data_IF_329183960948
#
_entry.id   IF_329183960948
#
_cell.length_a   1.000
_cell.length_b   1.000
_cell.length_c   1.000
_cell.angle_alpha   90.00
_cell.angle_beta   90.00
_cell.angle_gamma   90.00
#
_symmetry.space_group_name_H-M   'P 1'
#
loop_
_entity.id
_entity.type
_entity.pdbx_description
1 polymer ?
#
# COMPACT_ATOMS: atom_id res chain seq x y z
N UNK A 1 -10.05 -25.69 -5.30
CA UNK A 1 -9.99 -25.39 -3.96
C UNK A 1 -11.04 -24.18 -3.57
N UNK A 2 -12.72 -24.59 -2.57
CA UNK A 2 -13.36 -23.67 -2.40
C UNK A 2 -12.76 -22.44 -1.35
N UNK A 3 -12.91 -21.41 -1.73
CA UNK A 3 -12.26 -20.46 -1.30
C UNK A 3 -13.95 -20.10 -0.06
N UNK A 4 -13.57 -20.00 0.90
CA UNK A 4 -14.03 -19.46 2.10
C UNK A 4 -14.14 -17.97 2.35
N UNK A 5 -15.13 -17.88 1.94
CA UNK A 5 -15.52 -15.78 2.02
C UNK A 5 -16.17 -16.10 3.24
N UNK A 6 -15.72 -15.44 4.36
CA UNK A 6 -16.44 -14.71 5.59
C UNK A 6 -16.55 -13.63 6.18
N UNK A 7 -18.07 -12.85 6.64
CA UNK A 7 -17.53 -11.23 6.90
C UNK A 7 -17.69 -12.05 8.87
N UNK A 8 -16.18 -11.82 9.25
CA UNK A 8 -16.31 -12.15 10.68
C UNK A 8 -17.34 -10.76 11.80
N UNK A 9 -17.33 -9.71 11.38
CA UNK A 9 -17.73 -8.75 11.76
C UNK A 9 -18.04 -7.37 10.82
N UNK A 10 -18.73 -6.83 11.08
CA UNK A 10 -18.87 -5.20 10.69
C UNK A 10 -19.36 -4.18 11.75
N UNK A 11 -18.47 -2.95 11.84
CA UNK A 11 -19.24 -1.66 12.94
C UNK A 11 -19.19 -0.52 12.00
N UNK A 12 -20.30 0.65 12.72
CA UNK A 12 -20.03 2.10 11.64
C UNK A 12 -18.91 2.15 12.87
N UNK A 13 -18.01 3.24 11.63
CA UNK A 13 -17.16 4.30 12.79
C UNK A 13 -17.57 5.54 12.07
N UNK A 14 -17.42 6.22 13.66
CA UNK A 14 -17.58 8.04 13.21
C UNK A 14 -16.16 8.26 12.34
N UNK A 15 -15.92 7.76 11.16
CA UNK A 15 -15.11 8.34 10.03
C UNK A 15 -15.83 9.62 9.37
N UNK A 16 -14.88 10.77 9.41
CA UNK A 16 -15.10 11.65 7.76
C UNK A 16 -14.59 11.35 6.79
N UNK A 17 -13.46 10.70 6.67
CA UNK A 17 -12.28 9.86 5.70
C UNK A 17 -12.18 8.75 5.71
N UNK A 18 -12.77 8.04 4.43
CA UNK A 18 -12.07 6.64 4.53
C UNK A 18 -11.06 6.03 4.68
N UNK A 19 -10.00 6.66 3.64
CA UNK A 19 -9.28 6.52 2.63
C UNK A 19 -7.59 6.70 3.85
N UNK A 20 -7.64 7.30 4.84
CA UNK A 20 -6.08 7.43 5.48
C UNK A 20 -6.09 7.36 6.84
N UNK A 21 -7.48 6.86 7.36
CA UNK A 21 -7.51 6.41 8.68
C UNK A 21 -7.58 5.31 9.49
N UNK A 22 -7.11 3.68 8.50
CA UNK A 22 -6.91 3.12 8.58
C UNK A 22 -5.76 2.02 8.43
N UNK A 23 -4.85 1.59 8.89
CA UNK A 23 -3.65 0.74 9.00
C UNK A 23 -3.85 -0.74 9.68
N UNK A 24 -3.29 -1.67 8.70
CA UNK A 24 -3.45 -3.00 9.31
C UNK A 24 -1.57 -3.36 9.27
N UNK A 25 -1.59 -4.81 9.54
CA UNK A 25 -0.85 -5.67 9.42
C UNK A 25 -0.80 -7.07 10.33
N UNK A 26 -0.43 -8.01 10.29
CA UNK A 26 -0.63 -9.40 11.05
C UNK A 26 -1.09 -9.67 12.33
N UNK A 27 -2.28 -9.59 12.61
CA UNK A 27 -2.95 -9.44 13.49
C UNK A 27 -3.02 -8.27 14.52
N UNK A 28 -2.98 -7.16 13.31
CA UNK A 28 -2.80 -5.72 13.91
C UNK A 28 -4.08 -4.86 13.24
N UNK A 29 -4.45 -4.14 14.04
CA UNK A 29 -5.80 -3.36 12.70
C UNK A 29 -5.79 -2.25 13.40
N UNK A 30 -5.38 -0.93 13.08
CA UNK A 30 -6.04 0.44 13.86
C UNK A 30 -5.94 1.55 13.07
N UNK A 31 -7.55 2.17 13.46
CA UNK A 31 -8.09 2.79 13.01
C UNK A 31 -7.94 4.43 13.45
N UNK A 32 -7.90 5.50 13.26
CA UNK A 32 -8.63 6.59 13.66
C UNK A 32 -9.73 6.79 13.47
N UNK A 33 -10.84 6.95 14.24
CA UNK A 33 -12.04 7.09 14.69
C UNK A 33 -12.19 8.92 14.90
N UNK A 34 -13.60 9.25 14.00
CA UNK A 34 -13.72 10.77 14.03
C UNK A 34 -13.17 11.61 15.57
N UNK A 35 -12.46 12.56 15.25
CA UNK A 35 -12.47 13.82 15.90
C UNK A 35 -11.21 13.78 17.11
N UNK A 36 -10.81 12.69 17.40
CA UNK A 36 -9.80 12.57 18.29
C UNK A 36 -9.42 10.98 18.99
N UNK A 37 -9.55 10.26 18.51
CA UNK A 37 -9.10 9.15 18.90
C UNK A 37 -8.55 8.53 17.68
N UNK A 38 -7.31 7.18 18.15
CA UNK A 38 -6.81 6.18 17.57
C UNK A 38 -7.34 5.54 18.65
N UNK A 39 -7.53 4.39 17.55
CA UNK A 39 -7.97 2.87 18.25
C UNK A 39 -7.79 1.41 17.56
N UNK A 40 -6.74 0.86 18.54
CA UNK A 40 -6.85 -0.55 18.02
C UNK A 40 -7.57 -1.32 18.23
N UNK A 41 -7.57 -2.46 17.22
CA UNK A 41 -9.21 -3.18 17.40
C UNK A 41 -8.45 -4.51 17.29
N UNK A 42 -9.34 -5.65 17.96
CA UNK A 42 -9.06 -7.02 17.55
C UNK A 42 -9.63 -7.51 16.13
N UNK A 43 -8.50 -7.74 15.55
CA UNK A 43 -8.80 -7.73 13.83
C UNK A 43 -10.01 -9.64 13.93
N UNK A 44 -10.07 -10.08 14.90
CA UNK A 44 -11.06 -11.45 14.88
C UNK A 44 -12.63 -11.18 15.25
N UNK A 45 -12.88 -9.87 16.19
CA UNK A 45 -13.72 -9.65 16.99
C UNK A 45 -14.40 -8.32 16.79
N UNK A 46 -13.57 -7.25 16.18
CA UNK A 46 -13.64 -5.88 16.32
C UNK A 46 -13.58 -5.22 17.42
N UNK A 47 -13.63 -5.51 18.55
CA UNK A 47 -13.25 -5.47 20.11
C UNK A 47 -12.26 -4.41 20.17
N UNK A 48 -12.20 -3.25 20.74
CA UNK A 48 -10.99 -2.06 21.17
C UNK A 48 -10.58 -2.80 22.17
N UNK A 49 -9.09 -2.97 21.82
CA UNK A 49 -7.79 -3.38 22.59
C UNK A 49 -7.13 -2.32 23.55
N UNK A 50 -6.98 -1.21 22.61
CA UNK A 50 -6.71 -0.07 23.56
C UNK A 50 -7.24 1.41 22.44
N UNK A 51 -7.54 2.75 23.23
CA UNK A 51 -7.55 4.41 22.93
C UNK A 51 -6.29 4.28 22.78
N UNK A 52 -6.06 5.97 22.45
CA UNK A 52 -5.75 7.32 22.14
C UNK A 52 -6.33 8.31 21.92
N UNK A 53 -6.24 9.17 22.71
CA UNK A 53 -6.55 10.76 22.32
C UNK A 53 -5.66 11.35 21.21
N UNK A 54 -6.29 11.72 19.82
CA UNK A 54 -5.16 12.40 19.58
C UNK A 54 -5.96 13.65 18.74
N UNK A 55 -4.94 14.28 18.59
CA UNK A 55 -5.41 15.84 18.01
C UNK A 55 -5.71 15.34 16.73
N UNK A 56 -6.56 15.99 16.32
CA UNK A 56 -7.21 16.09 14.13
C UNK A 56 -6.71 15.08 13.95
N UNK A 57 -8.03 14.40 13.36
CA UNK A 57 -8.13 12.52 13.20
C UNK A 57 -8.32 12.76 11.11
N UNK A 58 -7.68 13.52 11.16
CA UNK A 58 -7.67 13.63 9.26
C UNK A 58 -6.14 13.00 8.66
N UNK A 59 -5.20 11.92 9.85
CA UNK A 59 -4.56 12.08 9.45
C UNK A 59 -4.23 10.81 9.13
N UNK A 60 -3.02 10.58 8.58
CA UNK A 60 -2.07 9.15 8.04
C UNK A 60 -1.89 8.18 9.05
N UNK A 61 -2.10 7.19 8.75
CA UNK A 61 -1.99 6.00 10.10
C UNK A 61 -1.26 4.84 9.79
N UNK A 62 -0.08 4.77 9.94
CA UNK A 62 0.48 3.36 9.13
C UNK A 62 1.36 2.32 10.50
N UNK A 63 1.15 1.22 10.31
CA UNK A 63 1.57 0.04 11.28
C UNK A 63 2.82 -0.16 10.61
N UNK A 64 4.27 -0.43 11.46
CA UNK A 64 5.27 -0.74 11.26
C UNK A 64 6.23 -1.36 12.66
N UNK A 65 6.42 -3.13 12.56
CA UNK A 65 6.77 -4.02 13.41
C UNK A 65 5.57 -3.71 14.74
N UNK A 66 6.08 -3.00 15.62
CA UNK A 66 5.89 -2.99 17.12
C UNK A 66 5.02 -1.42 17.48
N UNK A 67 5.47 -0.39 16.57
CA UNK A 67 4.88 1.07 15.69
C UNK A 67 3.78 1.17 15.27
N UNK A 68 2.91 2.50 15.62
CA UNK A 68 2.21 2.74 15.23
C UNK A 68 2.23 4.06 14.93
N UNK A 69 2.30 4.99 13.91
CA UNK A 69 2.95 5.95 13.68
C UNK A 69 1.46 6.81 13.15
N UNK A 70 1.42 7.87 13.58
CA UNK A 70 -0.05 8.83 12.99
C UNK A 70 0.22 10.19 12.48
N UNK A 71 0.45 10.61 11.54
CA UNK A 71 0.47 12.00 11.41
C UNK A 71 -0.19 12.82 11.38
N UNK A 72 -0.94 13.51 12.07
CA UNK A 72 -1.96 14.66 12.30
C UNK A 72 -1.82 15.41 10.95
N UNK A 73 -3.31 15.87 11.02
CA UNK A 73 -3.27 17.32 10.07
C UNK A 73 -2.51 18.43 10.46
N UNK A 74 -2.24 18.76 11.72
CA UNK A 74 -1.79 19.85 11.88
C UNK A 74 -0.39 19.53 11.67
N UNK A 75 0.25 18.54 11.00
CA UNK A 75 1.58 18.16 10.76
C UNK A 75 2.20 17.65 12.40
N UNK A 76 1.91 17.14 13.50
CA UNK A 76 2.91 16.00 14.02
C UNK A 76 2.62 14.50 13.84
N UNK A 77 3.91 14.33 13.81
CA UNK A 77 4.16 12.95 13.86
C UNK A 77 3.92 12.34 14.94
N UNK A 78 3.22 11.83 15.48
CA UNK A 78 3.09 10.49 16.78
C UNK A 78 3.53 9.28 16.68
N UNK A 79 4.58 8.57 17.27
CA UNK A 79 4.95 7.20 16.98
C UNK A 79 3.97 6.56 18.45
N UNK A 80 3.39 5.72 18.32
CA UNK A 80 2.77 4.45 19.90
C UNK A 80 3.14 3.13 19.52
N UNK A 81 4.07 2.58 20.86
CA UNK A 81 3.46 1.19 20.86
C UNK A 81 2.30 0.50 20.63
N UNK A 82 2.45 -0.23 19.30
CA UNK A 82 0.84 -1.24 19.02
C UNK A 82 0.48 -2.12 19.97
N UNK A 83 1.36 -1.94 21.00
CA UNK A 83 0.13 -3.38 21.65
C UNK A 83 0.23 -2.92 22.63
N UNK A 84 0.66 -1.93 23.65
CA UNK A 84 -0.20 -1.26 24.96
C UNK A 84 -0.43 0.22 24.23
N UNK A 85 -0.61 1.10 23.20
CA UNK A 85 -0.66 2.23 22.97
C UNK A 85 0.00 3.29 23.74
N UNK A 86 1.04 3.00 24.47
CA UNK A 86 1.85 3.76 24.63
C UNK A 86 2.69 4.95 23.63
N UNK A 87 2.19 6.34 23.97
CA UNK A 87 2.81 7.56 22.76
C UNK A 87 4.27 7.19 23.50
N UNK A 88 5.19 6.83 22.29
CA UNK A 88 7.16 7.13 22.73
C UNK A 88 7.49 8.23 22.62
N UNK A 89 6.90 8.72 20.87
CA UNK A 89 7.35 9.98 20.72
C UNK A 89 6.24 10.96 19.81
N UNK A 90 7.02 11.95 19.71
CA UNK A 90 6.36 13.10 18.79
C UNK A 90 7.03 13.78 18.04
N UNK A 91 6.76 14.24 16.97
CA UNK A 91 8.31 14.95 15.82
C UNK A 91 6.89 16.35 15.48
N UNK A 92 7.24 17.70 16.05
CA UNK A 92 6.47 18.87 15.94
C UNK A 92 6.46 18.93 13.90
N UNK A 93 6.13 19.96 13.46
CA UNK A 93 6.19 21.19 12.15
C UNK A 93 6.37 20.07 11.07
N UNK A 94 6.03 19.65 10.84
CA UNK A 94 5.71 17.95 9.62
C UNK A 94 4.74 18.63 8.75
N UNK A 95 4.22 20.36 8.89
CA UNK A 95 3.22 20.43 8.45
C UNK A 95 3.23 20.08 6.67
N UNK A 96 1.90 19.90 6.12
CA UNK A 96 1.39 19.72 4.63
C UNK A 96 2.38 18.14 4.31
N UNK A 97 2.81 17.29 5.03
CA UNK A 97 2.84 16.23 4.73
C UNK A 97 1.91 14.82 5.06
N UNK A 98 1.44 14.42 3.89
CA UNK A 98 0.50 13.59 3.97
C UNK A 98 0.29 12.00 3.96
N UNK A 99 1.87 11.57 3.82
CA UNK A 99 1.62 10.06 3.37
C UNK A 99 2.99 9.69 3.89
N UNK A 100 3.26 8.57 4.85
CA UNK A 100 4.28 7.84 5.11
C UNK A 100 4.43 6.81 5.46
N UNK A 101 5.60 6.13 4.55
CA UNK A 101 6.12 4.93 4.30
C UNK A 101 7.54 4.76 4.95
N UNK A 102 7.36 3.16 5.20
CA UNK A 102 8.44 3.17 6.83
C UNK A 102 9.50 1.73 5.61
N UNK A 103 11.13 2.49 5.51
CA UNK A 103 11.94 1.22 5.67
C UNK A 103 13.10 1.10 6.85
N UNK A 104 13.23 -0.18 6.57
CA UNK A 104 13.98 -0.27 8.10
C UNK A 104 13.88 0.51 8.97
N UNK A 105 14.76 0.97 9.96
CA UNK A 105 14.23 2.00 10.74
C UNK A 105 13.97 3.70 10.87
N UNK A 106 13.72 3.62 9.18
CA UNK A 106 13.78 5.44 8.81
C UNK A 106 11.97 5.32 8.31
N UNK A 107 11.24 6.42 9.14
CA UNK A 107 10.19 6.38 8.22
C UNK A 107 10.32 8.10 7.01
N UNK A 108 9.84 8.05 5.86
CA UNK A 108 9.72 9.01 4.72
C UNK A 108 8.47 9.04 5.18
N UNK A 109 8.29 11.02 4.90
CA UNK A 109 7.32 11.79 5.02
C UNK A 109 7.18 12.28 3.82
N UNK A 110 6.55 12.32 3.05
CA UNK A 110 5.78 13.41 1.53
C UNK A 110 4.99 14.25 1.67
N UNK A 111 4.99 15.62 1.08
CA UNK A 111 3.62 16.11 0.66
C UNK A 111 2.73 15.83 -0.07
N UNK A 112 1.68 16.40 -0.17
CA UNK A 112 0.59 15.82 -0.69
C UNK A 112 0.92 17.05 -2.28
N UNK A 113 0.88 16.54 -3.32
CA UNK A 113 1.43 16.76 -4.87
C UNK A 113 2.44 17.81 -4.70
N UNK A 114 3.69 17.09 -4.09
CA UNK A 114 5.40 17.20 -3.67
C UNK A 114 5.33 18.76 -3.35
N UNK A 115 4.68 19.21 -2.57
CA UNK A 115 4.66 20.46 -1.96
C UNK A 115 6.04 20.34 -1.20
N UNK A 116 6.22 19.36 -0.42
CA UNK A 116 6.96 19.42 0.37
C UNK A 116 8.09 18.19 0.04
N UNK A 117 9.57 18.22 0.08
CA UNK A 117 10.39 17.16 -0.49
C UNK A 117 10.72 16.35 0.66
N UNK A 118 10.94 14.81 0.50
CA UNK A 118 10.81 14.18 1.46
C UNK A 118 11.44 14.13 2.05
N UNK A 119 11.10 13.84 3.70
CA UNK A 119 11.84 13.98 4.90
C UNK A 119 11.82 12.79 5.36
N UNK A 120 13.23 12.73 5.94
CA UNK A 120 13.79 11.10 6.96
C UNK A 120 13.26 11.55 8.24
N UNK A 121 12.68 10.31 9.15
CA UNK A 121 12.25 10.48 10.60
C UNK A 121 13.01 9.33 10.99
N UNK A 122 14.04 9.26 12.10
CA UNK A 122 14.33 8.51 12.73
C UNK A 122 13.18 7.52 13.59
N UNK A 123 12.94 6.14 13.39
CA UNK A 123 11.75 5.48 13.69
C UNK A 123 11.72 5.51 15.36
N UNK A 124 12.83 5.13 16.40
CA UNK A 124 13.42 4.77 17.31
C UNK A 124 13.11 6.57 18.47
N UNK A 125 13.86 7.25 17.48
CA UNK A 125 13.96 8.76 18.46
C UNK A 125 12.87 9.72 18.13
N UNK A 126 12.09 9.93 16.70
CA UNK A 126 11.89 10.92 16.74
C UNK A 126 12.68 11.96 15.43
N UNK A 127 13.70 11.87 15.70
CA UNK A 127 14.25 13.06 15.05
C UNK A 127 14.45 12.98 13.75
N UNK A 128 14.74 13.84 13.17
CA UNK A 128 14.44 14.52 11.46
C UNK A 128 15.59 14.14 11.63
N UNK A 129 16.33 13.28 10.24
CA UNK A 129 17.74 12.98 9.44
C UNK A 129 17.73 14.21 8.61
N UNK A 130 19.12 15.03 8.80
CA UNK A 130 19.76 15.84 7.71
C UNK A 130 20.01 15.97 6.79
N UNK A 131 19.67 16.79 5.95
CA UNK A 131 19.94 16.78 4.35
C UNK A 131 18.51 16.17 3.96
N UNK A 132 18.79 16.70 2.30
CA UNK A 132 18.12 16.01 1.24
C UNK A 132 18.47 14.86 0.55
N UNK A 133 17.42 13.96 0.36
CA UNK A 133 18.06 12.43 -0.16
C UNK A 133 17.55 13.44 -2.03
N UNK A 134 18.66 12.81 -2.83
CA UNK A 134 18.64 12.90 -4.25
C UNK A 134 17.51 13.07 -4.89
N UNK A 135 17.56 14.18 -6.22
CA UNK A 135 15.99 14.57 -6.33
C UNK A 135 15.14 15.06 -5.75
N UNK A 136 14.99 15.16 -4.23
CA UNK A 136 14.34 15.81 -3.83
C UNK A 136 14.02 17.53 -3.65
N UNK A 137 14.28 17.94 -4.64
CA UNK A 137 14.75 19.36 -4.41
C UNK A 137 13.28 20.21 -4.50
N UNK A 138 13.09 21.62 -3.74
CA UNK A 138 11.08 21.94 -3.61
C UNK A 138 10.88 21.81 -5.43
N UNK A 139 9.92 21.58 -5.94
CA UNK A 139 8.78 21.68 -7.21
C UNK A 139 9.76 20.67 -7.44
N UNK A 140 10.37 19.25 -7.08
CA UNK A 140 10.71 18.11 -8.05
C UNK A 140 9.32 17.09 -7.58
N UNK A 141 9.11 16.44 -8.60
CA UNK A 141 7.97 15.85 -8.47
C UNK A 141 8.64 14.46 -7.85
N UNK A 142 9.14 13.87 -7.06
CA UNK A 142 9.63 12.65 -6.25
C UNK A 142 8.00 12.47 -5.65
N UNK A 143 7.62 11.37 -6.24
CA UNK A 143 6.73 10.16 -5.88
C UNK A 143 7.26 9.27 -5.20
N UNK A 144 6.72 9.07 -4.63
CA UNK A 144 6.48 7.82 -3.34
C UNK A 144 7.71 6.84 -3.30
N UNK A 145 8.24 6.77 -2.44
CA UNK A 145 9.35 5.78 -1.93
C UNK A 145 8.46 4.66 -1.63
N UNK A 146 9.08 3.56 -2.14
CA UNK A 146 8.84 1.74 -2.08
C UNK A 146 9.87 1.57 -0.98
N UNK A 147 9.75 0.90 -0.05
CA UNK A 147 10.55 0.15 0.67
C UNK A 147 11.14 -1.16 -0.20
N UNK A 148 12.24 -1.23 0.04
CA UNK A 148 13.00 -2.41 -1.01
C UNK A 148 14.19 -3.34 0.08
N UNK A 149 13.65 -4.90 -0.01
CA UNK A 149 14.58 -5.77 0.82
C UNK A 149 15.84 -5.55 -0.26
N UNK A 150 16.89 -4.92 -0.33
CA UNK A 150 18.37 -5.35 -0.57
C UNK A 150 18.72 -6.80 -0.92
N UNK A 151 18.29 -7.70 0.39
CA UNK A 151 18.73 -9.24 0.79
C UNK A 151 17.74 -9.77 1.33
N UNK A 152 17.19 -10.63 1.08
CA UNK A 152 16.25 -11.66 1.81
C UNK A 152 16.78 -11.75 3.11
N UNK A 153 18.09 -12.40 2.76
CA UNK A 153 18.71 -13.45 3.81
C UNK A 153 19.84 -11.63 4.86
N UNK A 154 19.48 -11.04 4.72
CA UNK A 154 19.82 -10.01 5.62
C UNK A 154 19.34 -8.83 6.16
N UNK A 155 18.94 -9.60 7.11
CA UNK A 155 18.28 -8.41 8.19
C UNK A 155 17.97 -7.17 8.12
N UNK A 156 16.71 -6.84 8.48
CA UNK A 156 15.93 -5.31 8.47
C UNK A 156 16.75 -3.75 8.20
N UNK A 157 18.27 -4.15 8.61
CA UNK A 157 19.45 -3.19 9.32
C UNK A 157 19.59 -2.00 8.22
N UNK A 158 19.66 -2.34 6.94
CA UNK A 158 19.89 -1.90 5.69
C UNK A 158 18.56 -1.29 4.79
N UNK A 159 17.63 -0.64 5.13
CA UNK A 159 16.20 -0.34 4.23
C UNK A 159 16.75 0.29 3.00
N UNK A 160 16.40 0.13 1.83
CA UNK A 160 16.37 1.04 0.89
C UNK A 160 15.11 1.25 0.72
N UNK A 161 15.11 2.47 -0.18
CA UNK A 161 13.97 3.37 -0.74
C UNK A 161 13.97 2.83 -2.20
N UNK A 162 13.42 2.84 -2.94
CA UNK A 162 13.17 3.59 -4.47
C UNK A 162 12.00 4.52 -4.94
N UNK A 163 12.79 5.43 -5.36
CA UNK A 163 12.75 6.72 -5.65
C UNK A 163 11.49 6.62 -6.88
N UNK A 164 10.60 7.42 -7.53
CA UNK A 164 10.88 7.83 -8.85
C UNK A 164 10.07 9.01 -9.43
N UNK A 165 10.62 9.39 -10.48
CA UNK A 165 9.88 10.65 -10.66
C UNK A 165 8.47 10.58 -11.30
N UNK A 166 7.67 11.65 -11.31
CA UNK A 166 6.93 11.65 -12.49
C UNK A 166 6.73 12.56 -13.62
N UNK A 167 7.77 13.05 -13.42
CA UNK A 167 8.49 13.82 -14.88
C UNK A 167 9.67 13.41 -15.56
N UNK A 168 10.56 12.53 -14.45
CA UNK A 168 11.97 12.02 -15.44
C UNK A 168 11.80 10.23 -15.50
N UNK A 169 11.76 10.31 -16.61
CA UNK A 169 12.29 8.62 -16.91
C UNK A 169 13.33 7.87 -16.08
N UNK A 170 13.42 7.86 -14.95
CA UNK A 170 14.21 7.43 -13.92
C UNK A 170 13.46 6.75 -12.72
N UNK A 171 14.27 5.76 -12.01
CA UNK A 171 14.27 5.54 -10.68
C UNK A 171 15.39 4.75 -10.03
N UNK A 172 15.79 6.16 -8.46
CA UNK A 172 16.62 5.85 -8.12
C UNK A 172 16.78 4.66 -6.88
N UNK A 173 17.24 4.24 -5.98
CA UNK A 173 17.38 3.20 -5.11
C UNK A 173 18.85 3.76 -4.34
N UNK A 174 17.82 3.82 -2.85
CA UNK A 174 18.65 5.22 -2.02
C UNK A 174 18.70 3.92 -0.83
N UNK A 175 19.64 4.58 -0.04
CA UNK A 175 19.85 3.29 1.21
C UNK A 175 18.71 4.42 1.85
N UNK A 176 17.94 4.29 3.01
CA UNK A 176 17.26 4.75 3.52
C UNK A 176 18.03 5.30 4.95
N UNK A 177 19.02 4.86 5.42
CA UNK A 177 19.50 5.85 6.63
C UNK A 177 20.44 6.71 5.98
N UNK A 178 21.28 6.64 5.16
CA UNK A 178 22.57 7.99 4.39
C UNK A 178 21.93 8.60 3.27
N UNK A 179 21.13 8.18 2.67
CA UNK A 179 20.54 8.57 1.81
C UNK A 179 21.30 8.59 0.50
N UNK A 180 22.02 7.81 0.42
CA UNK A 180 23.41 7.51 -0.57
C UNK A 180 22.51 6.81 -1.73
N UNK A 181 22.65 7.03 -2.92
CA UNK A 181 22.45 6.58 -3.81
C UNK A 181 22.80 4.68 -4.57
N UNK A 182 22.38 4.53 -3.84
CA UNK A 182 23.01 2.66 -4.65
C UNK A 182 22.63 2.19 -5.84
N UNK A 183 22.09 2.91 -6.58
CA UNK A 183 21.56 2.17 -8.13
C UNK A 183 20.43 3.61 -8.79
N UNK A 184 20.92 3.15 -10.27
CA UNK A 184 20.05 4.31 -11.12
C UNK A 184 19.43 3.37 -12.79
N UNK A 185 18.47 3.46 -12.78
CA UNK A 185 17.87 2.86 -14.04
C UNK A 185 17.03 4.21 -14.66
N UNK A 186 17.72 4.37 -16.07
CA UNK A 186 17.23 5.07 -16.88
C UNK A 186 15.46 4.02 -17.32
N UNK A 187 14.16 4.71 -17.60
CA UNK A 187 13.16 4.20 -18.02
C UNK A 187 12.80 4.36 -19.94
N UNK A 188 12.14 4.12 -20.76
CA UNK A 188 11.09 4.70 -21.68
C UNK A 188 10.56 5.49 -21.55
N UNK A 189 9.81 5.80 -20.09
CA UNK A 189 9.14 6.68 -20.02
C UNK A 189 9.00 7.00 -18.43
N UNK A 190 8.47 8.03 -17.73
CA UNK A 190 8.17 8.35 -16.22
C UNK A 190 7.40 7.42 -15.80
N UNK A 191 7.70 6.85 -14.42
CA UNK A 191 6.51 6.03 -13.96
C UNK A 191 5.29 6.12 -13.64
N UNK A 192 4.77 5.94 -13.99
CA UNK A 192 2.91 6.23 -13.58
C UNK A 192 2.38 6.15 -12.93
N UNK A 193 1.92 7.40 -11.53
CA UNK A 193 1.48 7.31 -10.27
C UNK A 193 -0.13 7.37 -10.56
N UNK A 194 -1.08 6.65 -9.75
CA UNK A 194 -1.89 6.25 -9.29
C UNK A 194 -2.40 7.44 -8.23
N UNK A 195 -4.18 8.50 -8.57
CA UNK A 195 -4.11 9.51 -7.71
C UNK A 195 -4.69 8.86 -6.39
N UNK A 196 -4.36 7.61 -5.61
CA UNK A 196 -4.71 6.96 -4.82
C UNK A 196 -3.83 6.34 -3.73
N UNK A 197 -2.27 5.92 -4.41
CA UNK A 197 -1.31 5.41 -3.67
C UNK A 197 -0.20 4.74 -4.52
N UNK A 198 0.14 4.07 -4.18
CA UNK A 198 1.55 3.40 -4.40
C UNK A 198 1.41 3.00 -6.16
N UNK A 199 2.94 3.35 -6.38
CA UNK A 199 3.00 2.69 -7.89
C UNK A 199 3.65 1.42 -7.99
N UNK A 200 4.07 1.05 -7.40
CA UNK A 200 4.72 -0.14 -7.08
C UNK A 200 4.56 -1.20 -6.45
N UNK A 201 4.19 -2.77 -6.93
CA UNK A 201 4.09 -3.95 -6.52
C UNK A 201 5.25 -5.25 -6.39
N UNK A 202 5.21 -4.81 -5.17
CA UNK A 202 6.42 -5.90 -4.35
C UNK A 202 6.27 -7.37 -4.09
N UNK A 203 7.05 -8.73 -5.40
CA UNK A 203 6.75 -10.28 -5.20
C UNK A 203 7.74 -10.02 -3.76
N UNK A 204 7.49 -11.57 -3.14
CA UNK A 204 8.26 -12.42 -2.51
C UNK A 204 9.33 -12.23 -2.94
N UNK A 205 10.07 -12.91 -4.13
CA UNK A 205 11.46 -13.20 -5.05
C UNK A 205 12.20 -11.54 -5.02
N UNK A 206 11.37 -10.48 -4.54
CA UNK A 206 12.51 -9.16 -4.04
C UNK A 206 12.20 -8.34 -5.81
N UNK A 207 11.04 -9.17 -6.87
CA UNK A 207 10.75 -8.54 -8.06
C UNK A 207 9.99 -6.83 -7.98
N UNK A 208 10.35 -5.79 -8.33
CA UNK A 208 9.31 -4.82 -8.47
C UNK A 208 8.27 -4.62 -9.85
N UNK A 209 7.31 -4.68 -9.44
CA UNK A 209 6.80 -4.60 -11.03
C UNK A 209 5.86 -2.61 -11.06
N UNK A 210 5.66 -2.18 -12.04
CA UNK A 210 5.11 -0.54 -12.13
C UNK A 210 5.25 -0.54 -13.39
N UNK A 211 4.22 0.59 -14.07
CA UNK A 211 3.54 1.10 -14.95
C UNK A 211 4.30 2.33 -15.34
N UNK A 212 5.85 2.54 -16.31
CA UNK A 212 6.13 3.47 -17.40
C UNK A 212 5.45 3.94 -18.24
N UNK A 213 5.11 4.89 -18.52
CA UNK A 213 3.73 5.73 -19.18
C UNK A 213 2.30 4.94 -18.91
N UNK A 214 1.93 4.90 -20.19
CA UNK A 214 0.30 4.43 -19.87
C UNK A 214 0.07 3.18 -20.31
N UNK A 215 0.96 2.10 -20.90
CA UNK A 215 0.90 0.84 -21.73
C UNK A 215 2.24 0.06 -21.15
N UNK A 216 2.99 0.59 -20.46
CA UNK A 216 4.38 -0.31 -20.47
C UNK A 216 4.55 -1.18 -19.04
N UNK A 217 4.65 -2.74 -18.57
CA UNK A 217 4.54 -2.67 -17.46
C UNK A 217 6.27 -3.39 -17.65
N UNK A 218 6.64 -2.65 -16.22
CA UNK A 218 8.27 -2.84 -16.07
C UNK A 218 8.27 -3.80 -14.72
N UNK A 219 9.49 -4.47 -15.01
CA UNK A 219 9.93 -5.31 -13.82
C UNK A 219 11.18 -4.95 -13.31
N UNK A 220 11.46 -4.53 -12.32
CA UNK A 220 12.85 -4.38 -11.41
C UNK A 220 13.24 -5.60 -10.72
N UNK A 221 14.50 -5.91 -10.92
CA UNK A 221 15.69 -6.83 -10.28
C UNK A 221 16.42 -6.17 -9.25
N UNK A 222 16.49 -5.41 -8.46
CA UNK A 222 17.40 -4.87 -7.63
C UNK A 222 19.01 -5.05 -8.12
N UNK A 223 19.18 -6.59 -8.44
CA UNK A 223 20.46 -6.90 -9.03
C UNK A 223 20.99 -7.23 -10.12
N UNK A 224 19.57 -7.30 -11.30
CA UNK A 224 19.89 -7.37 -12.43
C UNK A 224 19.49 -6.32 -13.27
N UNK A 225 18.51 -4.92 -12.62
CA UNK A 225 17.99 -3.98 -13.41
C UNK A 225 16.90 -4.12 -13.65
N UNK A 226 16.39 -3.21 -14.84
CA UNK A 226 14.70 -2.89 -15.35
C UNK A 226 14.95 -3.56 -16.58
N UNK A 227 13.34 -4.27 -16.99
CA UNK A 227 13.10 -5.16 -17.93
C UNK A 227 12.14 -4.30 -18.29
N UNK A 228 11.22 -4.49 -19.30
CA UNK A 228 10.04 -4.18 -19.92
C UNK A 228 9.51 -6.03 -20.05
N UNK A 229 8.85 -6.18 -19.05
CA UNK A 229 7.80 -7.27 -18.69
C UNK A 229 6.50 -7.39 -20.22
N UNK A 230 5.81 -6.88 -20.25
CA UNK A 230 4.71 -6.55 -21.08
C UNK A 230 4.65 -4.92 -21.84
N UNK A 231 4.02 -5.03 -23.17
CA UNK A 231 3.41 -3.63 -23.53
C UNK A 231 2.10 -4.05 -23.98
N UNK A 232 1.15 -3.26 -23.53
CA UNK A 232 -0.26 -3.18 -23.74
C UNK A 232 -0.88 -2.17 -25.16
N UNK A 233 -1.46 -2.79 -25.81
CA UNK A 233 -2.03 -2.69 -27.16
C UNK A 233 -2.94 -0.92 -26.46
N UNK A 234 -3.44 -1.50 -25.61
CA UNK A 234 -4.70 0.17 -25.12
C UNK A 234 -3.35 0.85 -24.00
N UNK A 235 -4.05 1.90 -22.92
CA UNK A 235 -4.38 2.69 -22.16
C UNK A 235 -4.38 1.58 -21.09
N UNK A 236 -3.99 1.47 -20.07
CA UNK A 236 -4.31 0.53 -18.65
C UNK A 236 -4.56 2.06 -18.29
N UNK A 237 -5.56 1.61 -17.45
CA UNK A 237 -5.91 2.20 -16.04
C UNK A 237 -4.77 2.90 -14.89
N UNK A 238 -4.87 3.77 -14.13
CA UNK A 238 -3.74 4.57 -13.44
C UNK A 238 -4.04 3.77 -12.12
N UNK A 239 -3.67 2.59 -11.94
CA UNK A 239 -4.00 1.42 -11.18
C UNK A 239 -2.60 1.01 -10.75
N UNK A 240 -2.03 0.96 -9.24
CA UNK A 240 -0.76 0.11 -9.61
C UNK A 240 -1.15 -1.53 -9.81
N UNK A 241 -0.24 -2.14 -10.79
CA UNK A 241 -0.05 -3.58 -10.86
C UNK A 241 -0.28 -4.03 -9.74
N UNK A 242 -0.58 -5.53 -9.67
CA UNK A 242 -0.71 -6.17 -8.24
C UNK A 242 -0.32 -7.38 -8.53
N UNK A 243 0.52 -7.54 -8.01
CA UNK A 243 1.55 -8.77 -7.93
C UNK A 243 0.85 -10.19 -6.71
N UNK A 244 0.65 -11.13 -7.21
CA UNK A 244 0.60 -12.05 -6.50
C UNK A 244 1.40 -13.25 -6.36
N UNK A 245 1.82 -14.28 -5.82
CA UNK A 245 2.74 -15.33 -6.48
C UNK A 245 3.22 -14.71 -8.00
N UNK A 246 3.33 -15.53 -8.67
CA UNK A 246 3.81 -15.54 -9.99
C UNK A 246 2.49 -14.95 -11.05
N UNK A 247 1.15 -14.15 -10.36
CA UNK A 247 0.76 -13.73 -11.86
C UNK A 247 0.82 -12.15 -11.26
N UNK A 248 1.19 -11.22 -12.27
CA UNK A 248 0.29 -10.05 -12.61
C UNK A 248 -0.96 -10.04 -12.68
N UNK A 249 -1.82 -8.85 -11.81
CA UNK A 249 -3.23 -8.48 -12.52
C UNK A 249 -2.73 -7.33 -12.98
N UNK A 250 -3.28 -6.44 -14.06
CA UNK A 250 -3.58 -5.38 -14.64
C UNK A 250 -4.81 -4.83 -14.64
N UNK A 251 -5.20 -3.60 -13.97
CA UNK A 251 -6.35 -3.07 -14.25
C UNK A 251 -6.71 -2.52 -15.54
N UNK A 252 -7.53 -3.02 -16.54
CA UNK A 252 -8.26 -2.07 -17.71
C UNK A 252 -9.31 -1.82 -17.59
N UNK A 253 -9.96 -1.13 -18.47
CA UNK A 253 -11.00 -0.01 -18.16
C UNK A 253 -12.51 -1.10 -17.85
N UNK A 254 -12.59 -2.28 -19.04
CA UNK A 254 -13.32 -2.88 -18.60
C UNK A 254 -13.37 -4.22 -18.01
N UNK A 255 -12.10 -4.34 -16.98
CA UNK A 255 -11.61 -5.50 -16.86
C UNK A 255 -10.11 -5.92 -15.69
N UNK A 256 -9.80 -6.53 -15.71
CA UNK A 256 -8.68 -7.20 -15.26
C UNK A 256 -7.93 -8.26 -16.38
N UNK A 257 -6.89 -7.98 -16.90
CA UNK A 257 -5.94 -9.17 -17.26
C UNK A 257 -4.82 -9.35 -16.36
N UNK A 258 -4.59 -10.36 -16.43
CA UNK A 258 -3.55 -11.43 -15.84
C UNK A 258 -2.25 -12.10 -16.69
N UNK A 259 -1.64 -12.01 -15.83
CA UNK A 259 0.40 -12.09 -17.14
C UNK A 259 0.73 -13.07 -15.64
N UNK A 260 1.48 -14.20 -16.62
CA UNK A 260 2.35 -15.09 -16.23
C UNK A 260 3.75 -14.57 -16.39
N UNK A 261 4.28 -14.57 -14.93
CA UNK A 261 5.59 -13.25 -14.76
C UNK A 261 6.72 -14.35 -15.06
N UNK A 262 6.71 -15.60 -15.48
CA UNK A 262 7.70 -17.09 -16.10
C UNK A 262 8.09 -17.14 -17.49
N UNK A 263 6.30 -16.64 -17.92
CA UNK A 263 6.47 -16.87 -19.29
C UNK A 263 5.90 -15.54 -19.98
N UNK A 264 5.91 -14.04 -19.43
CA UNK A 264 5.73 -13.18 -19.80
C UNK A 264 4.45 -12.78 -20.74
N UNK A 265 3.62 -14.16 -20.44
CA UNK A 265 2.50 -14.18 -21.71
C UNK A 265 0.99 -13.65 -20.90
N UNK A 266 0.21 -13.06 -21.68
CA UNK A 266 -1.08 -12.69 -20.81
C UNK A 266 -1.37 -14.53 -20.92
N UNK A 267 -2.13 -14.83 -19.97
CA UNK A 267 -2.94 -15.72 -19.15
C UNK A 267 -5.02 -15.94 -19.25
N UNK A 268 -5.32 -14.79 -18.83
CA UNK A 268 -6.77 -14.66 -18.61
C UNK A 268 -6.92 -13.14 -18.84
N UNK A 269 -8.32 -13.10 -19.45
CA UNK A 269 -9.11 -11.26 -19.40
C UNK A 269 -9.80 -11.68 -18.98
N UNK A 270 -10.37 -11.12 -17.78
CA UNK A 270 -11.53 -11.05 -17.05
C UNK A 270 -12.40 -9.58 -17.30
N UNK A 271 -13.53 -9.72 -17.74
CA UNK A 271 -14.77 -8.86 -17.54
C UNK A 271 -15.12 -8.92 -16.30
N UNK A 272 -14.56 -7.29 -15.41
CA UNK A 272 -15.41 -7.33 -14.39
C UNK A 272 -16.79 -6.88 -14.42
N UNK A 273 -17.65 -6.90 -13.31
CA UNK A 273 -19.54 -6.27 -13.56
C UNK A 273 -18.92 -4.74 -13.49
N UNK A 274 -20.06 -4.37 -14.63
CA UNK A 274 -20.08 -3.04 -14.45
C UNK A 274 -19.72 -2.25 -13.00
N UNK A 275 -19.02 -1.35 -13.09
CA UNK A 275 -18.59 -0.61 -11.81
C UNK A 275 -17.63 -1.39 -10.98
N UNK A 276 -17.19 -2.65 -11.11
CA UNK A 276 -16.37 -3.09 -10.64
C UNK A 276 -15.04 -2.33 -10.83
N UNK A 277 -14.10 -2.06 -9.42
CA UNK A 277 -12.57 -1.80 -9.67
C UNK A 277 -11.83 -2.68 -9.52
N UNK A 278 -11.25 -3.27 -10.17
CA UNK A 278 -9.66 -4.21 -10.11
C UNK A 278 -8.56 -3.49 -8.82
N UNK A 279 -8.51 -2.32 -7.78
CA UNK A 279 -8.06 -2.24 -6.58
C UNK A 279 -8.65 -3.60 -5.60
N UNK A 280 -7.35 -4.78 -6.33
CA UNK A 280 -7.69 -5.99 -5.63
C UNK A 280 -6.68 -5.93 -4.55
N UNK A 281 -6.70 -6.83 -3.86
CA UNK A 281 -6.10 -7.18 -2.76
C UNK A 281 -5.69 -8.27 -3.29
N UNK A 282 -4.12 -8.85 -3.30
CA UNK A 282 -4.06 -10.04 -3.53
C UNK A 282 -3.88 -11.02 -2.51
N UNK A 283 -4.52 -12.21 -2.18
CA UNK A 283 -4.96 -13.36 -1.43
C UNK A 283 -4.09 -13.82 -1.95
N UNK A 284 -3.49 -15.17 -0.68
CA UNK A 284 -2.63 -15.99 -0.83
C UNK A 284 -2.66 -17.23 -1.90
N UNK A 285 -2.04 -16.82 -2.93
CA UNK A 285 -2.14 -17.75 -3.89
C UNK A 285 -2.36 -17.71 -5.38
N UNK A 286 -3.65 -17.38 -5.17
CA UNK A 286 -4.21 -17.49 -6.91
C UNK A 286 -5.73 -16.90 -6.70
N UNK A 287 -5.97 -15.67 -6.55
CA UNK A 287 -7.01 -15.08 -6.26
C UNK A 287 -6.67 -13.58 -5.75
N UNK A 288 -7.90 -13.07 -6.48
CA UNK A 288 -8.00 -11.07 -6.53
C UNK A 288 -8.84 -11.01 -5.83
N UNK A 289 -9.32 -10.36 -4.73
CA UNK A 289 -10.38 -9.44 -4.26
C UNK A 289 -10.56 -8.28 -5.01
N UNK A 290 -11.86 -7.89 -5.88
CA UNK A 290 -11.94 -6.60 -6.55
C UNK A 290 -13.50 -6.56 -6.23
N UNK A 291 -13.34 -4.74 -6.42
CA UNK A 291 -14.88 -4.42 -5.44
C UNK A 291 -15.70 -4.11 -6.54
N UNK A 292 -16.59 -3.85 -6.26
CA UNK A 292 -18.14 -3.50 -7.18
C UNK A 292 -19.46 -2.86 -6.33
N UNK A 293 -19.28 -1.48 -6.06
CA UNK A 293 -20.14 -0.78 -5.07
C UNK A 293 -19.98 -1.61 -3.58
N UNK A 294 -20.88 -2.26 -2.97
CA UNK A 294 -21.26 -3.32 -1.85
C UNK A 294 -20.50 -4.55 -2.14
N UNK A 295 -20.35 -4.62 -3.34
CA UNK A 295 -19.88 -6.23 -3.33
C UNK A 295 -18.27 -6.50 -3.40
N UNK A 296 -17.23 -6.66 -2.66
CA UNK A 296 -16.59 -8.14 -2.58
C UNK A 296 -16.41 -9.15 -3.36
N UNK A 297 -16.03 -9.11 -4.57
CA UNK A 297 -15.51 -10.38 -5.68
C UNK A 297 -14.52 -11.07 -5.61
N UNK A 298 -14.19 -12.40 -4.72
CA UNK A 298 -13.25 -13.16 -5.36
C UNK A 298 -12.94 -13.23 -6.76
N UNK A 299 -12.14 -13.57 -7.29
CA UNK A 299 -11.63 -13.94 -8.81
C UNK A 299 -10.37 -14.48 -8.74
N UNK A 300 -10.53 -16.03 -9.46
CA UNK A 300 -9.67 -16.86 -9.65
C UNK A 300 -8.75 -16.92 -11.41
N UNK A 301 -7.17 -17.59 -10.85
CA UNK A 301 -6.57 -17.05 -12.03
C UNK A 301 -7.36 -17.48 -13.66
N UNK A 302 -8.16 -17.75 -13.58
CA UNK A 302 -8.42 -17.75 -15.26
C UNK A 302 -9.79 -17.07 -15.23
N UNK A 303 -9.80 -16.16 -14.46
CA UNK A 303 -11.00 -14.74 -14.30
C UNK A 303 -11.96 -15.44 -13.80
N UNK A 304 -12.58 -16.69 -13.46
CA UNK A 304 -13.74 -16.71 -12.72
C UNK A 304 -14.00 -16.09 -11.18
N UNK A 305 -15.50 -15.95 -11.48
CA UNK A 305 -15.66 -15.37 -9.76
C UNK A 305 -15.69 -16.74 -8.90
N UNK A 306 -14.86 -17.18 -8.34
CA UNK A 306 -14.70 -17.88 -7.47
C UNK A 306 -15.91 -17.63 -6.05
N UNK A 307 -15.96 -16.21 -5.49
CA UNK A 307 -17.02 -16.04 -4.28
C UNK A 307 -17.31 -14.34 -4.62
N UNK A 308 -18.69 -14.08 -4.08
CA UNK A 308 -19.13 -12.60 -3.97
C UNK A 308 -19.33 -12.49 -2.50
N UNK A 309 -19.08 -11.84 -1.95
CA UNK A 309 -19.96 -11.17 -0.36
C UNK A 309 -20.49 -9.97 -0.53
N UNK A 310 -21.66 -9.86 0.32
CA UNK A 310 -22.34 -8.11 0.06
C UNK A 310 -21.89 -7.68 1.67
N UNK A 311 -21.32 -6.57 1.38
CA UNK A 311 -21.28 -5.73 2.56
C UNK A 311 -22.23 -4.56 2.97
N UNK A 312 -22.58 -3.68 4.35
CA UNK A 312 -23.41 -2.81 4.71
C UNK A 312 -23.33 -2.02 3.88
N UNK A 313 -22.14 -1.42 3.69
CA UNK A 313 -21.64 -0.29 2.42
C UNK A 313 -21.18 -0.33 1.55
N UNK A 314 -21.19 0.69 0.96
CA UNK A 314 -20.28 0.46 -0.27
C UNK A 314 -18.84 0.60 -0.08
N UNK A 315 -17.42 -0.02 -0.69
CA UNK A 315 -16.38 -0.21 -0.35
C UNK A 315 -16.06 0.81 -0.76
N UNK A 316 -15.08 1.67 -0.29
CA UNK A 316 -14.07 2.82 -0.93
C UNK A 316 -12.84 2.34 -0.73
N UNK A 317 -12.15 1.33 0.46
CA UNK A 317 -10.88 0.88 0.22
C UNK A 317 -10.74 -0.56 0.77
N UNK A 318 -10.12 -1.59 0.38
CA UNK A 318 -9.47 -2.58 0.76
C UNK A 318 -8.32 -2.89 1.41
N UNK A 319 -8.22 -3.49 2.49
CA UNK A 319 -6.92 -3.44 3.42
C UNK A 319 -6.54 -4.72 3.76
N UNK A 320 -5.69 -5.62 3.20
CA UNK A 320 -4.93 -6.69 3.63
C UNK A 320 -4.30 -6.75 5.22
N UNK A 321 -4.70 -7.69 6.01
CA UNK A 321 -3.53 -7.74 7.36
C UNK A 321 -2.22 -8.47 6.75
N UNK A 322 -1.55 -9.01 5.77
CA UNK A 322 -0.82 -10.07 5.16
C UNK A 322 -0.81 -11.11 5.26
N UNK A 323 -2.20 -12.22 5.97
CA UNK A 323 -2.51 -13.40 6.29
C UNK A 323 -3.73 -13.58 5.13
N UNK A 324 -4.90 -13.75 6.35
CA UNK A 324 -6.03 -14.37 5.88
C UNK A 324 -7.19 -13.26 6.03
N UNK A 325 -7.13 -12.56 6.39
CA UNK A 325 -7.35 -10.70 6.73
C UNK A 325 -7.72 -9.72 5.85
N UNK A 326 -8.75 -9.40 5.67
CA UNK A 326 -9.15 -8.32 4.32
C UNK A 326 -10.11 -7.48 5.16
N UNK A 327 -9.92 -6.11 5.28
CA UNK A 327 -10.45 -5.01 6.00
C UNK A 327 -11.41 -4.55 4.75
N UNK A 328 -12.36 -3.99 4.62
CA UNK A 328 -13.11 -3.37 4.15
C UNK A 328 -13.77 -2.10 4.91
N UNK A 329 -13.28 -0.62 3.95
CA UNK A 329 -13.85 0.44 4.55
C UNK A 329 -15.02 1.18 3.56
N UNK A 330 -15.59 1.74 4.01
CA UNK A 330 -16.52 2.39 3.06
C UNK A 330 -17.62 3.26 3.70
N UNK A 331 -17.55 4.46 3.70
CA UNK A 331 -19.07 5.24 4.27
C UNK A 331 -19.00 5.35 5.77
N UNK A 332 -17.90 5.12 6.19
CA UNK A 332 -18.09 4.94 7.93
C UNK A 332 -18.08 3.41 8.43
N UNK A 333 -18.27 2.32 7.70
CA UNK A 333 -18.18 1.43 7.60
C UNK A 333 -17.14 0.74 8.16
N UNK A 334 -16.61 -0.24 8.53
CA UNK A 334 -15.50 -0.88 9.01
C UNK A 334 -15.88 -2.64 8.99
N UNK A 335 -15.69 -3.39 8.00
CA UNK A 335 -16.23 -5.13 8.16
C UNK A 335 -14.42 -5.63 7.55
N UNK A 336 -14.64 -6.59 8.43
CA UNK A 336 -13.88 -7.63 8.61
C UNK A 336 -14.03 -8.61 7.76
N UNK A 337 -13.34 -9.13 7.08
CA UNK A 337 -13.36 -10.44 6.03
C UNK A 337 -12.58 -11.88 6.13
N UNK A 338 -12.87 -12.98 6.92
CA UNK A 338 -12.05 -14.18 6.96
C UNK A 338 -11.82 -14.16 5.23
N UNK A 339 -10.89 -14.49 4.28
CA UNK A 339 -10.53 -15.34 3.52
C UNK A 339 -9.66 -16.47 3.22
N UNK A 340 -9.84 -17.32 4.48
CA UNK A 340 -8.81 -18.14 4.74
C UNK A 340 -9.19 -19.62 3.40
N UNK A 341 -8.39 -20.10 3.19
CA UNK A 341 -8.39 -21.36 2.04
C UNK A 341 -8.56 -22.72 3.03
N UNK A 342 -10.06 -23.22 2.90
CA UNK A 342 -9.95 -24.25 3.50
C UNK A 342 -9.27 -25.36 3.17
N UNK A 343 -8.30 -25.67 3.30
CA UNK A 343 -7.57 -27.40 2.87
C UNK A 343 -8.56 -28.25 2.93
N UNK A 344 -9.32 -29.01 1.81
CA UNK A 344 -9.38 -29.89 1.14
C UNK A 344 -8.70 -31.06 0.98
#
# INVERSE_FOLDING_TARGET
>A
MDQQVRVLWSRLLHLRSSAAALAAAPGILVVAERHSRLVRLDPQTGVPLWEQNVEDCWGTTVVAGDRCLYLSQAGVLHCFDVHSGQRTWSTPKLCLCHYIIVAGSVAFLSGWRGYRPLIRVDLTSGELFPGQLPGSAPGGSLAWPLPVRLDPERSYTAGAVLLASASEAALLLVDALTGVTRGEWSLPEPVRFPDSGVAFSAGEDGRIVFLSGRRTVMVLHPASGVEILWRHDRDLRSLPPILSGRTLWLTEDTGVTTIDLDRSSRTAVMHLPPGATGEGVPVSGDALFARAGNQLIAVNRAGEIAARVRLPARIDRLLPDGRSLVHAIGKGHLTTIDISTTPT
#
